data_IF_372633341264
#
_entry.id   IF_372633341264
#
_cell.length_a   1.000
_cell.length_b   1.000
_cell.length_c   1.000
_cell.angle_alpha   90.00
_cell.angle_beta   90.00
_cell.angle_gamma   90.00
#
_symmetry.space_group_name_H-M   'P 1'
#
loop_
_entity.id
_entity.type
_entity.pdbx_description
1 polymer ?
#
# COMPACT_ATOMS: atom_id res chain seq x y z
N UNK A 1 -2.01 9.72 24.15
CA UNK A 1 -2.37 9.67 22.48
C UNK A 1 -3.56 8.72 22.85
N UNK A 2 -4.91 9.30 22.02
CA UNK A 2 -6.20 8.71 22.01
C UNK A 2 -6.44 8.81 20.00
N UNK A 3 -6.70 8.18 19.38
CA UNK A 3 -7.36 8.46 17.96
C UNK A 3 -9.15 8.54 18.59
N UNK A 4 -9.82 9.23 17.80
CA UNK A 4 -11.05 9.70 17.88
C UNK A 4 -11.80 9.38 16.67
N UNK A 5 -12.45 9.10 16.41
CA UNK A 5 -13.40 8.74 15.17
C UNK A 5 -14.40 10.39 15.23
N UNK A 6 -14.49 10.96 14.27
CA UNK A 6 -15.13 12.07 13.98
C UNK A 6 -16.21 11.62 13.26
N UNK A 7 -16.97 10.18 13.40
CA UNK A 7 -18.47 10.12 12.98
C UNK A 7 -19.34 9.89 14.18
N UNK A 8 -19.16 9.52 15.13
CA UNK A 8 -19.41 8.91 16.65
C UNK A 8 -18.82 9.03 17.65
N UNK A 9 -17.74 9.55 17.47
CA UNK A 9 -16.85 9.91 18.95
C UNK A 9 -16.50 8.64 19.66
N UNK A 10 -16.43 7.42 19.12
CA UNK A 10 -15.63 6.28 19.54
C UNK A 10 -14.20 6.64 19.87
N UNK A 11 -13.54 6.25 20.56
CA UNK A 11 -12.55 6.71 21.16
C UNK A 11 -11.34 5.55 21.41
N UNK A 12 -10.27 5.39 20.20
CA UNK A 12 -8.91 4.33 20.89
C UNK A 12 -7.85 4.65 21.51
N UNK A 13 -7.32 3.78 22.03
CA UNK A 13 -5.76 3.86 22.57
C UNK A 13 -4.93 4.07 21.41
N UNK A 14 -3.97 3.84 22.14
CA UNK A 14 -2.34 3.72 20.80
C UNK A 14 -2.26 1.92 20.82
N UNK A 15 -2.91 1.21 21.32
CA UNK A 15 -2.90 -0.05 20.71
C UNK A 15 -4.00 -0.94 19.84
N UNK A 16 -4.52 0.48 19.39
CA UNK A 16 -6.02 0.24 18.77
C UNK A 16 -7.49 -0.34 19.53
N UNK A 17 -7.16 -0.77 20.86
CA UNK A 17 -8.75 -0.71 21.45
C UNK A 17 -9.67 0.06 21.64
N UNK A 18 -10.76 -0.33 21.77
CA UNK A 18 -12.01 0.98 21.81
C UNK A 18 -11.84 1.29 22.77
N UNK A 19 -11.51 2.69 23.93
CA UNK A 19 -11.66 2.94 24.93
C UNK A 19 -12.94 3.71 25.51
N UNK A 20 -13.59 4.27 24.42
CA UNK A 20 -14.62 4.72 24.84
C UNK A 20 -16.03 4.26 23.75
N UNK A 21 -17.08 4.64 23.92
CA UNK A 21 -17.73 4.31 22.45
C UNK A 21 -19.38 4.76 23.23
N UNK A 22 -19.46 6.49 23.01
CA UNK A 22 -20.38 7.03 23.54
C UNK A 22 -21.98 6.62 23.06
N UNK A 23 -23.23 6.27 23.71
CA UNK A 23 -24.26 6.01 23.57
C UNK A 23 -24.43 4.39 23.84
N UNK A 24 -22.83 3.61 23.34
CA UNK A 24 -23.13 1.75 23.46
C UNK A 24 -22.27 1.52 25.07
N UNK A 25 -21.42 2.11 25.69
CA UNK A 25 -20.88 1.98 26.63
C UNK A 25 -21.47 1.46 27.70
N UNK A 26 -22.78 1.56 27.86
CA UNK A 26 -23.93 1.12 28.85
C UNK A 26 -24.91 0.29 28.54
N UNK A 27 -24.67 -0.40 27.10
CA UNK A 27 -25.30 -1.16 26.68
C UNK A 27 -24.87 -2.53 26.82
N UNK A 28 -26.70 -3.29 27.76
CA UNK A 28 -26.18 -4.76 27.91
C UNK A 28 -25.09 -5.44 26.72
N UNK A 29 -24.58 -6.22 27.05
CA UNK A 29 -23.90 -7.40 26.07
C UNK A 29 -23.17 -6.42 24.97
N UNK A 30 -22.54 -4.82 25.22
CA UNK A 30 -21.94 -4.49 24.28
C UNK A 30 -20.30 -4.84 24.70
N UNK A 31 -19.38 -5.35 23.83
CA UNK A 31 -18.42 -5.61 24.34
C UNK A 31 -17.30 -4.80 23.53
N UNK A 32 -16.24 -3.94 24.20
CA UNK A 32 -15.35 -3.46 23.59
C UNK A 32 -14.54 -3.63 22.85
N UNK A 33 -13.94 -5.13 23.30
CA UNK A 33 -12.94 -6.11 22.51
C UNK A 33 -13.49 -6.21 21.57
N UNK A 34 -14.35 -6.45 20.97
CA UNK A 34 -15.34 -7.08 19.77
C UNK A 34 -15.42 -5.89 18.98
N UNK A 35 -15.04 -4.68 19.32
CA UNK A 35 -15.00 -3.75 18.54
C UNK A 35 -14.01 -2.81 18.38
N UNK A 36 -12.82 -3.62 18.46
CA UNK A 36 -11.65 -2.41 18.60
C UNK A 36 -10.96 -2.69 17.54
N UNK A 37 -9.86 -1.76 17.03
CA UNK A 37 -9.32 -1.44 15.73
C UNK A 37 -8.89 -2.72 15.21
N UNK A 38 -8.72 -3.49 13.80
CA UNK A 38 -8.15 -4.37 13.29
C UNK A 38 -6.29 -4.31 13.49
N UNK A 39 -5.65 -5.34 13.91
CA UNK A 39 -4.46 -5.44 13.94
C UNK A 39 -3.94 -5.32 12.74
N UNK A 40 -2.55 -4.71 12.36
CA UNK A 40 -1.55 -5.13 10.99
C UNK A 40 -0.34 -5.11 11.59
N UNK A 41 0.75 -6.62 11.24
CA UNK A 41 1.53 -6.86 11.61
C UNK A 41 2.80 -5.77 11.03
N UNK A 42 3.61 -5.28 11.47
CA UNK A 42 4.37 -4.43 11.26
C UNK A 42 6.19 -5.09 11.77
N UNK A 43 6.91 -5.32 11.36
CA UNK A 43 8.42 -5.48 11.22
C UNK A 43 9.36 -4.48 11.00
N UNK A 44 10.42 -3.94 11.44
CA UNK A 44 11.46 -3.09 10.78
C UNK A 44 12.49 -3.99 10.52
N UNK A 45 13.08 -3.61 9.57
CA UNK A 45 14.25 -4.46 9.07
C UNK A 45 15.45 -3.76 9.70
N UNK A 46 17.40 -4.41 9.66
CA UNK A 46 18.31 -3.47 9.98
C UNK A 46 18.60 -2.41 9.71
N UNK A 47 17.83 -2.32 8.40
CA UNK A 47 18.50 -1.08 7.57
C UNK A 47 17.33 -0.22 8.51
N UNK A 48 16.10 -0.04 8.67
CA UNK A 48 15.00 0.87 9.51
C UNK A 48 13.81 0.99 8.55
N UNK A 49 13.69 0.45 7.64
CA UNK A 49 12.14 0.43 6.91
C UNK A 49 11.25 -0.73 7.54
N UNK A 50 10.13 -0.01 7.42
CA UNK A 50 8.93 -0.52 8.41
C UNK A 50 8.02 -1.23 7.44
N UNK A 51 7.79 -2.63 7.61
CA UNK A 51 7.45 -3.65 6.40
C UNK A 51 5.93 -3.66 7.35
N UNK A 52 4.91 -3.46 6.48
CA UNK A 52 3.29 -3.47 6.64
C UNK A 52 2.53 -4.96 6.52
N UNK A 53 1.92 -5.65 7.06
CA UNK A 53 1.86 -6.80 6.34
C UNK A 53 0.01 -7.00 7.02
N UNK A 54 -0.68 -7.13 6.38
CA UNK A 54 -2.70 -7.05 6.50
C UNK A 54 -2.99 -8.15 7.10
N UNK A 55 -2.36 -9.17 6.38
CA UNK A 55 -3.13 -10.61 7.41
C UNK A 55 -2.62 -10.92 8.63
N UNK A 56 -3.46 -11.15 9.36
CA UNK A 56 -4.10 -11.29 10.18
C UNK A 56 -3.43 -12.66 11.10
N UNK A 57 -3.30 -13.64 10.24
CA UNK A 57 -2.22 -14.96 10.60
C UNK A 57 -1.28 -14.69 11.43
N UNK A 58 -1.47 -15.94 12.37
CA UNK A 58 0.02 -16.20 13.23
C UNK A 58 1.35 -16.69 12.37
N UNK A 59 0.88 -16.92 11.17
CA UNK A 59 1.80 -17.02 10.37
C UNK A 59 2.53 -16.24 9.78
N UNK A 60 1.75 -14.64 9.44
CA UNK A 60 2.28 -13.85 8.89
C UNK A 60 3.13 -13.04 10.21
N UNK A 61 2.45 -12.91 11.29
CA UNK A 61 3.04 -12.52 12.54
C UNK A 61 4.48 -12.66 12.36
N UNK A 62 4.59 -14.11 12.68
CA UNK A 62 5.74 -14.93 12.44
C UNK A 62 6.94 -14.73 11.07
N UNK A 63 6.52 -14.74 10.02
CA UNK A 63 7.23 -14.68 8.84
C UNK A 63 8.33 -14.10 8.49
N UNK A 64 9.05 -14.44 8.21
CA UNK A 64 10.48 -13.48 8.35
C UNK A 64 10.28 -12.54 7.11
N UNK A 65 11.22 -11.28 7.46
CA UNK A 65 11.05 -10.34 6.42
C UNK A 65 11.43 -10.71 4.89
N UNK A 66 10.99 -10.59 3.84
CA UNK A 66 11.44 -10.63 2.56
C UNK A 66 12.93 -10.35 2.41
N UNK A 67 13.76 -11.09 1.80
CA UNK A 67 15.50 -10.51 1.82
C UNK A 67 15.44 -9.71 0.67
N UNK A 68 16.14 -8.31 1.34
CA UNK A 68 15.85 -7.23 0.83
C UNK A 68 17.38 -7.43 -0.28
N UNK A 69 17.59 -6.93 -1.73
CA UNK A 69 18.42 -7.04 -2.48
C UNK A 69 19.14 -6.04 -2.48
N UNK A 70 20.39 -6.45 -1.53
CA UNK A 70 21.31 -5.47 -1.02
C UNK A 70 21.85 -5.24 -2.05
N UNK A 71 21.79 -4.48 -3.01
CA UNK A 71 23.28 -3.85 -4.35
C UNK A 71 23.87 -2.63 -3.62
N UNK A 72 25.06 -2.76 -3.09
CA UNK A 72 25.93 -2.02 -2.57
C UNK A 72 26.38 -2.57 -1.03
N UNK A 73 26.61 -0.73 -1.02
CA UNK A 73 26.34 -0.88 1.10
C UNK A 73 25.00 -0.31 1.02
N UNK A 74 24.70 -0.60 2.47
CA UNK A 74 23.44 -0.56 3.32
C UNK A 74 23.10 0.75 3.73
N UNK A 75 21.85 1.33 3.34
CA UNK A 75 21.45 2.91 3.68
C UNK A 75 21.10 2.78 4.45
N UNK A 76 21.26 3.41 6.28
CA UNK A 76 20.44 3.10 7.65
C UNK A 76 19.81 4.22 7.31
N UNK A 77 18.60 4.08 7.36
CA UNK A 77 17.49 5.13 7.34
C UNK A 77 17.71 5.86 8.84
N UNK A 78 18.33 6.65 9.27
CA UNK A 78 17.73 7.62 10.62
C UNK A 78 16.26 8.18 10.78
N UNK A 79 16.10 8.65 11.26
CA UNK A 79 14.75 9.21 12.18
C UNK A 79 14.84 10.42 12.27
N UNK A 80 16.00 11.30 12.36
CA UNK A 80 16.51 12.30 11.87
C UNK A 80 17.26 12.42 10.27
N UNK A 81 16.14 11.66 9.41
CA UNK A 81 16.11 11.93 7.87
C UNK A 81 14.64 12.66 7.71
N UNK A 82 14.51 13.62 6.86
CA UNK A 82 14.09 14.72 6.64
C UNK A 82 13.21 14.36 5.32
N UNK A 83 11.95 14.58 4.90
CA UNK A 83 11.90 14.61 3.55
C UNK A 83 11.90 16.12 2.63
N UNK A 84 12.19 16.30 1.83
CA UNK A 84 12.79 16.99 1.33
C UNK A 84 12.02 17.51 0.18
N UNK A 85 11.13 16.55 -1.41
CA UNK A 85 10.69 16.55 -2.14
C UNK A 85 10.49 15.49 -2.92
N UNK A 86 9.38 15.41 -4.04
CA UNK A 86 8.91 14.25 -4.38
C UNK A 86 8.13 14.49 -6.21
N UNK A 87 8.72 13.61 -6.87
CA UNK A 87 8.16 13.12 -7.86
C UNK A 87 7.20 12.26 -8.67
N UNK A 88 6.21 12.28 -9.16
CA UNK A 88 5.34 11.21 -9.29
C UNK A 88 5.19 10.85 -11.06
N UNK A 89 5.96 10.28 -12.04
CA UNK A 89 5.66 10.23 -13.03
C UNK A 89 5.10 9.35 -13.52
N UNK A 90 4.30 9.22 -14.18
CA UNK A 90 3.25 8.23 -14.79
C UNK A 90 4.02 7.31 -16.26
N UNK A 91 3.86 6.25 -15.95
CA UNK A 91 4.62 5.35 -16.92
C UNK A 91 3.35 3.94 -17.93
N UNK A 92 3.94 3.64 -18.55
CA UNK A 92 3.01 2.65 -19.56
C UNK A 92 3.36 1.59 -19.63
N UNK A 93 3.55 0.92 -18.12
CA UNK A 93 3.84 -0.54 -17.97
C UNK A 93 3.06 -1.03 -16.89
N UNK A 94 3.03 -2.21 -16.77
CA UNK A 94 2.34 -3.04 -15.81
C UNK A 94 3.64 -3.51 -14.36
N UNK A 95 3.11 -3.22 -13.48
CA UNK A 95 3.99 -3.24 -12.20
C UNK A 95 4.27 -4.26 -12.16
N UNK A 96 3.40 -5.22 -12.67
CA UNK A 96 4.71 -7.17 -12.44
C UNK A 96 5.80 -7.26 -13.19
N UNK A 97 6.02 -6.31 -14.24
CA UNK A 97 7.71 -6.50 -14.77
C UNK A 97 8.45 -5.92 -13.52
N UNK A 98 8.00 -5.62 -12.87
CA UNK A 98 8.95 -5.66 -11.38
C UNK A 98 9.19 -6.24 -10.62
N UNK A 99 8.23 -7.18 -10.34
CA UNK A 99 8.26 -8.79 -9.41
C UNK A 99 9.51 -9.48 -9.58
N UNK A 100 10.20 -9.45 -10.56
CA UNK A 100 11.37 -10.88 -10.92
C UNK A 100 12.32 -10.17 -10.59
N UNK A 101 12.80 -8.39 -9.92
CA UNK A 101 13.69 -7.45 -9.85
C UNK A 101 12.91 -7.68 -8.25
N UNK A 102 12.60 -7.81 -7.56
CA UNK A 102 11.95 -7.67 -6.49
C UNK A 102 11.63 -5.80 -6.17
N UNK A 103 11.87 -5.23 -7.05
CA UNK A 103 11.70 -4.11 -7.25
C UNK A 103 10.08 -3.10 -6.69
N UNK A 104 9.41 -3.52 -6.01
CA UNK A 104 8.20 -2.24 -5.88
C UNK A 104 8.61 -1.32 -4.95
N UNK A 105 10.03 -1.25 -4.41
CA UNK A 105 10.63 -0.64 -3.78
C UNK A 105 11.88 -0.29 -3.50
N UNK A 106 12.58 0.46 -4.03
CA UNK A 106 14.17 0.50 -4.30
C UNK A 106 14.78 1.99 -3.94
N UNK A 107 15.66 1.89 -2.81
CA UNK A 107 16.56 2.93 -2.02
C UNK A 107 17.87 3.06 -3.04
N UNK A 108 17.83 4.41 -3.08
CA UNK A 108 19.17 4.49 -3.60
C UNK A 108 19.67 5.96 -2.78
N UNK A 109 21.08 5.38 -2.81
CA UNK A 109 22.04 6.01 -2.29
C UNK A 109 23.16 6.26 -2.91
N UNK A 110 23.73 7.68 -2.83
CA UNK A 110 25.65 7.84 -3.63
C UNK A 110 26.37 7.61 -2.00
N UNK A 111 27.45 7.13 -1.85
CA UNK A 111 28.60 7.55 -0.70
C UNK A 111 28.86 8.28 -0.68
N UNK A 112 28.99 9.05 0.49
CA UNK A 112 29.06 10.85 0.86
C UNK A 112 27.95 11.79 0.26
N UNK A 113 26.92 11.56 -0.38
CA UNK A 113 25.48 11.97 -0.44
C UNK A 113 24.89 12.48 0.65
N UNK A 114 24.46 14.01 0.79
CA UNK A 114 23.99 14.11 2.33
C UNK A 114 22.44 13.64 2.21
N UNK A 115 22.11 13.39 0.28
CA UNK A 115 20.43 12.64 0.17
C UNK A 115 20.39 11.15 -0.03
N UNK A 116 19.35 10.78 0.21
CA UNK A 116 18.64 9.29 -0.39
C UNK A 116 17.37 9.22 -1.14
N UNK A 117 17.09 8.29 -1.59
CA UNK A 117 16.17 8.51 -2.74
C UNK A 117 15.46 7.00 -2.88
N UNK A 118 14.10 7.26 -2.07
CA UNK A 118 12.82 6.49 -2.23
C UNK A 118 12.29 6.48 -3.58
N UNK A 119 12.46 5.14 -4.14
CA UNK A 119 11.60 4.88 -5.93
C UNK A 119 10.62 3.78 -5.47
N UNK A 120 9.07 4.21 -5.80
CA UNK A 120 8.28 3.39 -5.38
C UNK A 120 7.82 3.11 -6.42
N UNK A 121 7.00 1.88 -6.97
CA UNK A 121 6.31 1.42 -7.83
C UNK A 121 4.61 0.76 -7.11
N UNK A 122 3.31 1.46 -8.10
CA UNK A 122 2.36 1.07 -7.00
C UNK A 122 1.46 0.90 -8.85
N UNK A 123 0.79 -0.22 -8.51
CA UNK A 123 -0.29 -0.23 -9.22
C UNK A 123 -0.93 0.83 -9.84
N UNK A 124 -1.71 1.39 -10.85
CA UNK A 124 -2.31 2.40 -11.79
C UNK A 124 -3.57 1.72 -12.10
N UNK A 125 -3.25 0.64 -13.30
CA UNK A 125 -3.90 -0.08 -14.05
C UNK A 125 -3.07 -1.32 -14.37
N UNK A 126 -3.92 -1.79 -15.27
CA UNK A 126 -3.24 -3.44 -15.84
C UNK A 126 -2.41 -2.56 -16.72
N UNK A 127 -2.35 -1.55 -17.59
CA UNK A 127 -1.38 -1.38 -18.24
C UNK A 127 -0.05 -0.08 -17.93
N UNK A 128 -1.01 0.02 -16.38
CA UNK A 128 -0.11 1.87 -15.86
C UNK A 128 0.73 1.78 -14.62
N UNK A 129 1.64 1.83 -13.84
CA UNK A 129 2.39 2.16 -12.82
C UNK A 129 2.69 3.59 -12.37
N UNK A 130 2.43 3.50 -11.85
CA UNK A 130 2.89 5.22 -10.79
C UNK A 130 4.23 5.00 -10.20
N UNK A 131 5.40 5.52 -10.23
CA UNK A 131 6.66 5.58 -9.73
C UNK A 131 6.45 6.75 -9.14
N UNK A 132 6.66 6.77 -8.31
CA UNK A 132 6.68 7.66 -6.89
C UNK A 132 8.26 7.94 -6.59
N UNK A 133 9.07 9.02 -6.56
CA UNK A 133 10.10 9.24 -6.38
C UNK A 133 10.12 10.19 -5.53
N UNK A 134 10.52 9.87 -4.34
CA UNK A 134 11.10 10.94 -3.14
C UNK A 134 12.42 11.42 -2.37
N UNK A 135 12.92 12.28 -2.22
CA UNK A 135 14.14 12.61 -1.81
C UNK A 135 14.16 12.80 -0.42
N UNK A 136 14.96 12.26 0.29
CA UNK A 136 15.52 12.81 2.00
C UNK A 136 16.70 13.09 2.08
N UNK A 137 17.01 13.73 2.85
CA UNK A 137 18.28 14.37 3.82
C UNK A 137 18.71 13.27 4.46
N UNK A 138 19.65 12.63 5.01
CA UNK A 138 20.71 11.64 5.93
C UNK A 138 20.39 12.16 6.95
N UNK A 139 20.52 13.84 7.46
CA UNK A 139 20.39 14.35 8.43
C UNK A 139 19.43 15.34 8.78
N UNK A 140 19.06 15.92 9.93
CA UNK A 140 18.68 16.87 10.41
C UNK A 140 18.72 18.63 9.35
N UNK A 141 19.94 18.27 9.28
CA UNK A 141 20.33 19.69 8.68
C UNK A 141 19.60 19.68 7.37
N UNK A 142 19.06 21.29 6.96
CA UNK A 142 17.99 22.09 6.27
C UNK A 142 18.72 22.08 4.77
N UNK A 143 19.69 21.00 4.26
CA UNK A 143 20.10 21.12 3.16
C UNK A 143 19.32 21.35 2.44
N UNK A 144 18.82 22.31 1.55
CA UNK A 144 17.83 21.71 0.29
C UNK A 144 18.44 20.83 -0.73
N UNK A 145 17.45 20.24 -0.91
CA UNK A 145 18.21 19.70 -2.75
C UNK A 145 18.41 20.82 -3.67
N UNK A 146 19.26 20.73 -3.98
CA UNK A 146 20.13 21.74 -5.51
C UNK A 146 19.13 20.88 -6.40
N UNK A 147 18.74 22.22 -7.42
CA UNK A 147 18.21 21.93 -8.80
C UNK A 147 18.50 21.07 -9.70
N UNK A 148 20.48 21.49 -9.67
CA UNK A 148 21.18 20.55 -10.36
C UNK A 148 21.01 19.18 -10.26
N UNK A 149 20.99 19.03 -8.93
CA UNK A 149 20.71 17.15 -8.53
C UNK A 149 19.40 16.56 -8.81
N UNK A 150 18.39 17.35 -8.29
CA UNK A 150 16.92 16.95 -8.87
C UNK A 150 16.58 17.16 -10.13
N UNK A 151 17.55 17.92 -11.41
CA UNK A 151 17.11 17.72 -12.97
C UNK A 151 17.95 16.44 -13.06
N UNK A 152 19.46 15.82 -12.85
CA UNK A 152 20.36 14.64 -12.78
C UNK A 152 19.18 13.36 -12.34
N UNK A 153 18.56 13.19 -10.89
CA UNK A 153 18.35 12.41 -10.85
C UNK A 153 16.65 12.24 -11.58
N UNK A 154 15.71 13.60 -11.61
CA UNK A 154 14.73 12.90 -12.66
C UNK A 154 14.89 12.79 -14.03
N UNK A 155 16.12 12.74 -14.49
CA UNK A 155 16.88 12.81 -15.97
C UNK A 155 17.23 10.49 -15.79
N UNK A 156 17.65 10.45 -14.50
CA UNK A 156 18.03 8.94 -14.38
C UNK A 156 16.30 8.23 -14.33
N UNK A 157 16.04 8.91 -13.52
CA UNK A 157 15.12 7.75 -13.58
C UNK A 157 13.55 8.36 -14.67
N UNK A 158 13.71 8.95 -15.35
CA UNK A 158 13.03 9.39 -16.70
C UNK A 158 13.68 7.88 -17.59
N UNK A 159 14.67 7.77 -18.00
CA UNK A 159 15.46 6.79 -18.59
C UNK A 159 15.34 5.61 -18.23
N UNK A 160 15.46 5.14 -16.34
CA UNK A 160 14.59 4.12 -16.29
C UNK A 160 13.25 3.76 -16.48
N UNK A 161 12.34 4.23 -16.32
CA UNK A 161 11.44 4.30 -16.74
C UNK A 161 10.77 4.05 -18.36
N UNK A 162 11.55 4.35 -18.76
CA UNK A 162 11.65 4.38 -20.67
C UNK A 162 11.89 3.11 -20.93
N UNK A 163 13.25 2.47 -19.71
CA UNK A 163 13.62 0.69 -20.14
C UNK A 163 12.94 -0.23 -19.81
N UNK A 164 12.20 0.15 -18.94
CA UNK A 164 10.83 -0.62 -18.55
C UNK A 164 9.93 -0.46 -19.31
N UNK A 165 9.06 0.51 -19.83
CA UNK A 165 8.39 0.86 -21.01
C UNK A 165 8.65 -0.01 -22.12
N UNK A 166 9.82 0.19 -22.40
CA UNK A 166 10.34 -0.52 -23.70
C UNK A 166 10.57 -2.30 -23.80
N UNK A 167 10.81 -2.62 -22.19
CA UNK A 167 10.83 -3.94 -22.27
C UNK A 167 9.32 -4.74 -21.59
N UNK A 168 8.58 -3.93 -21.15
CA UNK A 168 7.01 -4.24 -21.52
C UNK A 168 6.53 -4.17 -23.03
N UNK A 169 6.43 -2.81 -23.86
CA UNK A 169 5.83 -3.12 -25.04
C UNK A 169 6.96 -4.38 -26.09
N UNK A 170 8.36 -4.95 -25.45
CA UNK A 170 8.79 -5.86 -26.22
C UNK A 170 7.90 -7.37 -25.89
N UNK A 171 7.56 -7.27 -24.19
CA UNK A 171 7.21 -8.95 -23.56
C UNK A 171 5.70 -8.76 -24.35
N UNK A 172 4.85 -7.67 -24.38
CA UNK A 172 3.87 -7.50 -25.27
C UNK A 172 3.77 -7.80 -26.42
N UNK A 173 4.50 -7.88 -27.74
CA UNK A 173 4.91 -7.95 -29.31
C UNK A 173 5.15 -9.76 -29.00
N UNK A 174 5.83 -10.15 -28.42
CA UNK A 174 6.97 -11.30 -28.48
C UNK A 174 5.79 -12.59 -27.51
N UNK A 175 5.06 -12.36 -27.21
CA UNK A 175 4.64 -13.52 -26.24
C UNK A 175 5.19 -13.64 -25.00
N UNK A 176 5.52 -14.56 -24.43
CA UNK A 176 6.29 -15.13 -23.09
C UNK A 176 7.53 -16.09 -23.16
N UNK A 177 8.14 -15.44 -24.09
CA UNK A 177 9.38 -15.73 -24.09
C UNK A 177 10.44 -14.96 -24.47
N UNK A 178 11.83 -14.84 -23.60
CA UNK A 178 12.90 -14.09 -23.76
C UNK A 178 13.34 -14.32 -22.33
N UNK A 179 14.38 -15.06 -22.26
CA UNK A 179 15.33 -15.41 -20.92
C UNK A 179 16.09 -14.47 -20.32
N UNK A 180 15.50 -14.04 -19.64
CA UNK A 180 16.85 -13.77 -18.58
C UNK A 180 15.72 -14.18 -16.91
N UNK A 181 16.06 -15.40 -16.18
CA UNK A 181 15.74 -15.98 -15.43
C UNK A 181 14.67 -16.16 -15.20
N UNK A 182 14.56 -17.56 -15.64
CA UNK A 182 13.69 -18.61 -15.63
C UNK A 182 12.72 -18.59 -14.17
N UNK A 183 11.31 -19.16 -14.31
CA UNK A 183 10.55 -19.21 -13.15
C UNK A 183 9.48 -17.97 -13.25
N UNK A 184 10.14 -16.52 -12.97
CA UNK A 184 9.13 -15.49 -12.49
C UNK A 184 8.28 -14.91 -13.73
N UNK A 185 8.96 -14.57 -15.11
CA UNK A 185 8.59 -13.97 -15.92
C UNK A 185 7.45 -14.15 -16.57
N UNK A 186 7.20 -15.70 -16.95
CA UNK A 186 6.38 -16.08 -17.45
C UNK A 186 5.22 -16.44 -16.59
N UNK A 187 5.19 -16.59 -15.68
CA UNK A 187 4.63 -16.52 -14.47
C UNK A 187 3.34 -14.98 -14.51
N UNK A 188 4.36 -13.99 -14.31
CA UNK A 188 4.13 -12.60 -14.27
C UNK A 188 3.15 -11.92 -15.45
N UNK A 189 3.42 -12.53 -16.62
CA UNK A 189 3.27 -12.50 -17.95
C UNK A 189 1.77 -13.37 -18.44
N UNK A 190 1.45 -14.34 -17.56
CA UNK A 190 0.41 -15.15 -17.73
C UNK A 190 -0.48 -14.40 -16.87
N UNK A 191 -0.10 -14.11 -15.56
CA UNK A 191 -0.96 -13.00 -14.59
C UNK A 191 -1.13 -11.27 -14.87
N UNK A 192 -0.62 -11.25 -16.08
CA UNK A 192 -1.25 -9.59 -16.60
C UNK A 192 -2.21 -10.22 -17.39
N UNK A 193 -2.27 -11.46 -18.54
CA UNK A 193 -2.52 -11.67 -19.10
C UNK A 193 -4.19 -12.25 -19.08
N UNK A 194 -4.19 -13.11 -17.81
CA UNK A 194 -5.55 -13.11 -17.08
C UNK A 194 -6.06 -12.12 -16.62
N UNK A 195 -5.23 -10.88 -15.64
CA UNK A 195 -5.86 -10.21 -15.70
C UNK A 195 -6.66 -9.18 -16.61
N UNK A 196 -5.86 -9.00 -17.82
CA UNK A 196 -6.73 -8.23 -19.28
C UNK A 196 -7.92 -9.21 -19.60
N UNK A 197 -7.92 -10.04 -19.38
CA UNK A 197 -8.55 -11.19 -20.03
C UNK A 197 -10.01 -10.72 -18.88
N UNK A 198 -9.87 -10.80 -17.70
CA UNK A 198 -11.09 -10.55 -17.09
C UNK A 198 -11.09 -8.92 -16.68
N UNK A 199 -10.69 -7.99 -17.10
CA UNK A 199 -11.13 -6.81 -17.31
C UNK A 199 -11.88 -6.56 -18.74
N UNK A 200 -11.50 -7.38 -19.81
CA UNK A 200 -12.10 -7.37 -20.83
C UNK A 200 -13.52 -8.04 -20.70
N UNK A 201 -13.55 -9.09 -20.26
CA UNK A 201 -14.68 -10.15 -19.75
C UNK A 201 -15.86 -9.34 -18.77
N UNK A 202 -15.59 -8.41 -18.02
CA UNK A 202 -16.10 -7.49 -16.51
C UNK A 202 -16.57 -6.49 -17.76
N UNK A 203 -16.03 -6.15 -18.46
CA UNK A 203 -16.28 -4.93 -19.36
C UNK A 203 -15.83 -3.46 -18.61
N UNK A 204 -14.81 -3.52 -17.56
CA UNK A 204 -14.32 -2.59 -16.65
C UNK A 204 -13.19 -2.76 -16.36
N UNK A 205 -12.34 -1.70 -15.56
CA UNK A 205 -11.10 -1.71 -15.01
C UNK A 205 -11.11 -2.55 -13.24
N UNK A 206 -10.07 -3.51 -13.31
CA UNK A 206 -9.99 -4.03 -12.39
C UNK A 206 -8.72 -3.32 -11.27
N UNK A 207 -8.58 -2.53 -10.09
CA UNK A 207 -7.80 -2.04 -9.56
C UNK A 207 -7.26 -3.05 -8.30
N UNK A 208 -6.13 -3.20 -8.33
CA UNK A 208 -5.52 -4.30 -6.64
C UNK A 208 -6.21 -3.80 -5.73
N UNK A 209 -6.34 -2.78 -5.49
CA UNK A 209 -6.50 -2.21 -4.60
C UNK A 209 -8.12 -1.46 -3.80
N UNK A 210 -8.98 -1.66 -4.99
CA UNK A 210 -10.36 -1.91 -5.03
C UNK A 210 -11.22 -2.61 -4.11
N UNK A 211 -11.19 -2.60 -3.02
CA UNK A 211 -12.46 -3.12 -2.18
C UNK A 211 -13.42 -2.48 -3.04
N UNK A 212 -14.08 -4.24 -3.95
CA UNK A 212 -15.48 -4.21 -4.19
C UNK A 212 -16.01 -4.03 -2.86
N UNK A 213 -16.60 -3.35 -2.63
CA UNK A 213 -17.62 -3.48 -1.32
C UNK A 213 -18.59 -4.32 -1.41
N UNK A 214 -18.16 -5.56 -1.11
CA UNK A 214 -18.69 -7.03 -0.37
C UNK A 214 -19.72 -5.98 0.49
N UNK A 215 -21.05 -5.99 0.19
CA UNK A 215 -22.27 -5.89 0.92
C UNK A 215 -22.70 -6.45 2.46
N UNK A 216 -21.38 -6.68 3.14
CA UNK A 216 -20.96 -7.83 3.98
C UNK A 216 -20.65 -7.40 5.01
N UNK A 217 -20.30 -5.68 5.21
CA UNK A 217 -20.66 -4.90 6.29
C UNK A 217 -22.18 -4.64 6.86
N UNK A 218 -22.61 -6.14 7.36
CA UNK A 218 -24.04 -6.09 8.25
C UNK A 218 -23.84 -5.25 9.25
N UNK A 219 -24.12 -3.58 9.28
CA UNK A 219 -24.34 -2.69 10.15
C UNK A 219 -24.79 -4.18 11.05
N UNK A 220 -24.48 -3.63 12.15
CA UNK A 220 -24.63 -3.52 13.68
C UNK A 220 -26.06 -3.26 14.03
N UNK A 221 -26.92 -2.86 12.67
CA UNK A 221 -28.04 -2.65 12.94
C UNK A 221 -29.43 -4.12 12.43
N UNK A 222 -28.19 -4.76 12.08
CA UNK A 222 -28.75 -6.33 11.22
C UNK A 222 -28.95 -7.29 12.51
N UNK A 223 -27.91 -7.09 13.36
CA UNK A 223 -27.74 -7.75 14.74
C UNK A 223 -29.30 -7.70 15.96
N UNK A 224 -30.01 -6.86 15.67
CA UNK A 224 -31.17 -6.52 16.46
C UNK A 224 -32.49 -6.66 15.48
N UNK A 225 -32.30 -8.36 15.32
CA UNK A 225 -33.74 -9.14 14.59
C UNK A 225 -34.29 -9.72 15.99
N UNK A 226 -34.86 -7.93 17.25
CA UNK A 226 -36.26 -9.03 17.57
C UNK A 226 -37.40 -9.19 16.82
N UNK A 227 -37.52 -10.26 16.85
CA UNK A 227 -38.86 -10.99 16.60
C UNK A 227 -40.22 -10.45 17.29
N UNK A 228 -41.41 -10.06 16.53
CA UNK A 228 -42.46 -9.98 16.73
C UNK A 228 -42.20 -9.02 17.73
N UNK A 229 -43.50 -7.66 17.23
CA UNK A 229 -44.95 -7.30 17.97
C UNK A 229 -45.25 -6.23 17.07
N UNK A 230 -46.62 -6.12 16.61
CA UNK A 230 -47.00 -5.25 15.86
C UNK A 230 -46.75 -3.76 16.59
N UNK A 231 -46.61 -2.26 16.11
CA UNK A 231 -46.60 -1.56 16.58
C UNK A 231 -47.94 -0.52 15.93
N UNK A 232 -49.12 -0.30 16.60
CA UNK A 232 -49.83 0.59 15.55
C UNK A 232 -49.92 1.94 15.56
N UNK A 233 -50.34 2.69 14.72
CA UNK A 233 -49.87 3.94 15.04
C UNK A 233 -51.44 4.67 15.54
N UNK A 234 -50.66 5.19 16.82
CA UNK A 234 -51.70 5.67 17.10
C UNK A 234 -52.08 7.45 17.02
N UNK A 235 -53.09 7.96 16.04
CA UNK A 235 -53.81 9.49 16.08
C UNK A 235 -53.84 10.04 17.22
N UNK A 236 -53.13 11.15 17.21
CA UNK A 236 -52.94 11.89 18.02
C UNK A 236 -54.60 13.12 18.26
N UNK A 237 -54.93 12.97 19.65
CA UNK A 237 -56.39 13.83 19.49
C UNK A 237 -56.36 15.10 20.05
N UNK A 238 -56.54 16.04 19.04
CA UNK A 238 -56.66 17.65 18.99
C UNK A 238 -55.89 18.28 19.17
#
# INVERSE_FOLDING_TARGET
MVLGCGYHGWSYNTTGALTKAPMFDDLPGFKKEANSLFEIHTKQDDAGFLFVNFDQSAEARNSPLPPAAKIGHPVMIYQTSQYLDSWTPRSDFNWKIMAPFGLLTTVYTKRGSPFWFLVSYSPDSAGQTTVRCEAYSVRKQHTPLDSDVKKNWGEQLRLKVQGFEQAYRKALRDGPNLGASVDGQAFIADQVDVHLEREVAEGKEIRPAAVQASNGATSAADKLNLTGDEVTWYDAPT
#
